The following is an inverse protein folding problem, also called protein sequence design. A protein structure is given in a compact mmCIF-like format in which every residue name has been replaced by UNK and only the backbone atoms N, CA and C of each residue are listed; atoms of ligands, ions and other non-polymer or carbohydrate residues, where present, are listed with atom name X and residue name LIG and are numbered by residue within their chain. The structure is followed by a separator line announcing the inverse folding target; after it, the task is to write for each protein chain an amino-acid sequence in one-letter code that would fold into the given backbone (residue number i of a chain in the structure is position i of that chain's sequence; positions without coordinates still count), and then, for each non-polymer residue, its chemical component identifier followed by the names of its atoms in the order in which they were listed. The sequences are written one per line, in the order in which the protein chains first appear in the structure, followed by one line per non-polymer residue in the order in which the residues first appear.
data_IF_585503848096
#
_entry.id   IF_585503848096
#
_cell.length_a   1.000
_cell.length_b   1.000
_cell.length_c   1.000
_cell.angle_alpha   90.00
_cell.angle_beta   90.00
_cell.angle_gamma   90.00
#
_symmetry.space_group_name_H-M   'P 1'
#
loop_
_entity.id
_entity.type
_entity.pdbx_description
1 polymer ?
#
# COMPACT_ATOMS: atom_id res chain seq x y z
N UNK A 1 -47.79 -89.98 -3.29
CA UNK A 1 -47.80 -88.55 -4.19
C UNK A 1 -47.86 -86.88 -4.11
N UNK A 2 -46.99 -86.20 -3.74
CA UNK A 2 -47.54 -85.17 -3.50
C UNK A 2 -47.65 -84.50 -4.47
N UNK A 3 -47.51 -82.78 -4.63
CA UNK A 3 -47.98 -82.04 -3.29
C UNK A 3 -49.20 -81.06 -3.52
N UNK A 4 -49.65 -80.36 -2.35
CA UNK A 4 -50.79 -79.25 -2.12
C UNK A 4 -49.29 -77.88 -1.64
N UNK A 5 -50.35 -76.90 -2.38
CA UNK A 5 -49.73 -75.89 -2.39
C UNK A 5 -50.65 -74.57 -1.65
N UNK A 6 -49.70 -73.80 -1.27
CA UNK A 6 -50.82 -72.11 -0.76
C UNK A 6 -51.04 -71.86 0.67
N UNK A 7 -50.59 -70.83 1.57
CA UNK A 7 -51.58 -70.33 2.77
C UNK A 7 -51.74 -70.76 3.43
N UNK A 8 -50.91 -70.09 4.76
CA UNK A 8 -51.58 -68.57 5.08
C UNK A 8 -50.70 -67.75 6.30
N UNK A 9 -51.05 -66.23 6.19
CA UNK A 9 -49.33 -65.74 6.55
C UNK A 9 -49.86 -65.62 8.30
N UNK A 10 -48.58 -65.59 8.83
CA UNK A 10 -48.69 -65.54 10.25
C UNK A 10 -48.55 -64.26 10.62
N UNK A 11 -48.79 -63.00 11.36
CA UNK A 11 -48.84 -62.04 12.04
C UNK A 11 -47.48 -61.95 12.84
N UNK A 12 -46.71 -61.54 12.79
CA UNK A 12 -45.61 -60.70 13.74
C UNK A 12 -45.63 -59.09 13.51
N UNK A 13 -46.73 -58.54 14.67
CA UNK A 13 -46.11 -57.13 14.79
C UNK A 13 -45.26 -56.94 15.85
N UNK A 14 -43.69 -57.21 15.36
CA UNK A 14 -43.18 -56.39 16.07
C UNK A 14 -43.54 -55.32 16.30
N UNK A 15 -43.51 -54.58 17.70
CA UNK A 15 -43.54 -53.08 17.89
C UNK A 15 -42.57 -52.83 18.50
N UNK A 16 -41.56 -52.56 17.58
CA UNK A 16 -40.22 -51.66 18.00
C UNK A 16 -40.57 -50.76 18.84
N UNK A 17 -40.26 -50.35 20.04
CA UNK A 17 -40.37 -49.36 20.66
C UNK A 17 -39.10 -48.73 20.14
N UNK A 18 -39.65 -47.79 19.50
CA UNK A 18 -38.44 -46.44 18.96
C UNK A 18 -38.16 -46.06 20.25
N UNK A 19 -37.04 -46.28 20.79
CA UNK A 19 -35.75 -45.41 21.89
C UNK A 19 -35.39 -44.47 21.03
N UNK A 20 -36.51 -43.14 20.91
CA UNK A 20 -36.21 -42.17 20.49
C UNK A 20 -35.02 -41.50 21.20
N UNK A 21 -33.68 -41.36 21.05
CA UNK A 21 -32.33 -41.11 21.75
C UNK A 21 -32.53 -40.04 22.38
N UNK A 22 -33.02 -39.20 23.03
CA UNK A 22 -33.32 -38.14 24.06
C UNK A 22 -32.53 -37.12 23.96
N UNK A 23 -33.07 -36.35 22.68
CA UNK A 23 -32.08 -35.23 22.94
C UNK A 23 -31.38 -34.32 23.44
N UNK A 24 -30.20 -33.27 23.62
CA UNK A 24 -30.02 -32.24 24.52
C UNK A 24 -30.68 -31.70 24.85
N UNK A 25 -31.59 -31.22 26.26
CA UNK A 25 -32.57 -30.40 27.27
C UNK A 25 -31.95 -29.46 27.11
N UNK A 26 -32.93 -28.41 26.80
CA UNK A 26 -32.32 -26.69 27.06
C UNK A 26 -32.21 -26.52 28.48
N UNK A 27 -31.27 -25.86 28.99
CA UNK A 27 -31.53 -24.72 30.69
C UNK A 27 -33.16 -24.45 30.71
N UNK A 28 -33.85 -24.56 31.56
CA UNK A 28 -34.95 -23.92 31.88
C UNK A 28 -34.74 -22.54 32.78
N UNK A 29 -33.98 -21.79 32.10
CA UNK A 29 -33.55 -20.42 32.11
C UNK A 29 -34.36 -19.82 33.34
N UNK A 30 -33.07 -19.43 35.23
CA UNK A 30 -34.50 -18.15 35.73
C UNK A 30 -33.37 -17.12 35.84
N UNK A 31 -33.49 -15.95 35.83
CA UNK A 31 -33.22 -14.79 36.96
C UNK A 31 -33.31 -14.48 37.93
N UNK A 32 -32.28 -14.43 38.96
CA UNK A 32 -32.80 -13.70 40.69
C UNK A 32 -31.43 -12.78 40.48
N UNK A 33 -31.59 -12.04 39.28
CA UNK A 33 -31.14 -10.16 39.83
C UNK A 33 -29.66 -10.49 39.96
N UNK A 34 -28.31 -11.75 39.74
CA UNK A 34 -27.33 -11.35 39.80
C UNK A 34 -26.53 -11.28 38.48
N UNK A 35 -27.08 -10.61 37.91
CA UNK A 35 -26.53 -10.40 36.39
C UNK A 35 -26.08 -11.94 35.17
N UNK A 36 -26.95 -12.72 35.93
CA UNK A 36 -27.03 -13.90 34.63
C UNK A 36 -27.84 -15.19 34.68
N UNK A 37 -28.48 -15.81 34.39
CA UNK A 37 -29.37 -17.05 34.63
C UNK A 37 -28.52 -18.42 35.38
N UNK A 38 -29.76 -18.96 35.61
CA UNK A 38 -29.30 -20.36 36.23
C UNK A 38 -30.06 -21.14 35.98
N UNK A 39 -29.53 -22.42 35.31
CA UNK A 39 -30.64 -23.57 34.69
C UNK A 39 -31.27 -24.66 36.01
N UNK A 40 -32.64 -24.07 36.76
CA UNK A 40 -33.30 -24.62 37.40
C UNK A 40 -33.74 -26.51 37.04
N UNK A 41 -33.26 -27.45 37.85
CA UNK A 41 -33.57 -28.61 37.79
C UNK A 41 -34.58 -29.33 38.62
N UNK A 42 -35.41 -30.32 38.44
CA UNK A 42 -36.68 -31.29 39.31
C UNK A 42 -36.87 -32.42 39.02
N UNK A 43 -37.31 -32.76 40.01
CA UNK A 43 -37.36 -34.31 39.73
C UNK A 43 -37.91 -35.15 38.74
N UNK A 44 -38.57 -34.19 37.06
CA UNK A 44 -38.82 -34.72 36.14
C UNK A 44 -38.12 -34.20 35.06
N UNK A 45 -37.37 -33.17 35.16
CA UNK A 45 -36.08 -32.17 34.42
C UNK A 45 -35.14 -31.56 34.68
N UNK A 46 -33.96 -31.54 33.94
CA UNK A 46 -33.09 -31.05 34.01
C UNK A 46 -32.37 -30.86 32.59
N UNK A 47 -32.06 -30.10 32.25
CA UNK A 47 -30.86 -29.78 31.21
C UNK A 47 -29.91 -30.64 30.87
N UNK A 48 -29.58 -31.35 29.87
CA UNK A 48 -28.61 -32.39 29.50
C UNK A 48 -28.29 -32.30 28.05
N UNK A 49 -26.94 -32.71 27.57
CA UNK A 49 -26.09 -32.12 26.41
C UNK A 49 -26.55 -33.99 25.43
N UNK A 50 -26.48 -33.65 24.83
CA UNK A 50 -26.37 -34.82 23.44
C UNK A 50 -24.92 -35.31 23.58
N UNK A 51 -24.87 -36.25 23.62
CA UNK A 51 -24.02 -37.34 22.66
C UNK A 51 -22.87 -36.73 22.57
N UNK A 52 -21.61 -36.91 22.71
CA UNK A 52 -20.57 -36.39 22.00
C UNK A 52 -19.82 -36.93 20.84
N UNK A 53 -20.80 -36.33 19.36
CA UNK A 53 -20.39 -37.07 18.16
C UNK A 53 -19.10 -36.11 17.65
N UNK A 54 -18.02 -36.84 17.72
CA UNK A 54 -16.98 -35.60 16.94
C UNK A 54 -16.95 -35.54 15.40
N UNK A 55 -16.51 -33.97 15.44
CA UNK A 55 -16.86 -33.70 13.90
C UNK A 55 -16.13 -34.37 13.13
N UNK A 56 -16.30 -34.22 11.53
CA UNK A 56 -16.04 -34.87 10.26
C UNK A 56 -14.78 -33.59 9.97
N UNK A 57 -13.63 -34.37 9.26
CA UNK A 57 -12.45 -33.84 8.94
C UNK A 57 -12.50 -32.65 8.05
N UNK A 58 -12.01 -31.03 8.85
CA UNK A 58 -12.39 -29.98 8.53
C UNK A 58 -13.14 -29.15 8.79
N UNK A 59 -13.61 -29.80 10.27
CA UNK A 59 -14.84 -28.79 10.42
C UNK A 59 -14.61 -29.31 12.29
N UNK A 60 -14.86 -28.05 12.94
CA UNK A 60 -14.62 -28.03 14.10
C UNK A 60 -16.44 -27.91 15.14
N UNK A 61 -16.73 -28.38 16.78
CA UNK A 61 -17.99 -28.09 16.57
C UNK A 61 -17.05 -27.33 18.18
N UNK A 62 -18.19 -26.49 18.41
CA UNK A 62 -18.32 -24.94 19.71
C UNK A 62 -19.33 -25.17 20.66
N UNK A 63 -18.48 -25.24 21.72
CA UNK A 63 -20.17 -25.03 22.51
C UNK A 63 -19.53 -23.72 23.73
N UNK A 64 -21.07 -22.98 23.25
CA UNK A 64 -20.88 -21.80 24.42
C UNK A 64 -21.54 -21.72 25.60
N UNK A 65 -20.71 -20.85 26.55
CA UNK A 65 -21.75 -20.62 27.97
C UNK A 65 -21.33 -19.15 27.99
N UNK A 66 -22.93 -18.09 28.24
CA UNK A 66 -22.47 -16.40 28.26
C UNK A 66 -23.44 -16.25 28.97
N UNK A 67 -22.86 -14.69 29.94
CA UNK A 67 -23.34 -13.97 30.77
C UNK A 67 -25.20 -13.40 30.04
N UNK A 68 -25.23 -13.71 29.04
CA UNK A 68 -26.59 -13.44 28.33
C UNK A 68 -27.71 -14.30 28.04
N UNK A 69 -26.76 -15.81 28.80
CA UNK A 69 -27.66 -17.24 29.15
C UNK A 69 -27.43 -18.35 28.19
N UNK A 70 -26.30 -18.07 27.32
CA UNK A 70 -26.40 -19.46 26.76
C UNK A 70 -25.62 -20.65 27.63
N UNK A 71 -25.63 -21.81 27.50
CA UNK A 71 -25.56 -23.00 28.50
C UNK A 71 -25.15 -24.23 27.86
N UNK A 72 -23.67 -24.28 27.40
CA UNK A 72 -23.07 -25.10 26.42
C UNK A 72 -23.71 -25.40 25.45
N UNK A 73 -24.39 -24.41 24.53
CA UNK A 73 -25.18 -24.52 23.33
C UNK A 73 -24.02 -24.19 22.24
N UNK A 74 -24.77 -25.81 21.72
CA UNK A 74 -23.33 -26.79 20.72
C UNK A 74 -23.59 -25.69 19.18
N UNK A 75 -22.50 -25.10 18.64
CA UNK A 75 -22.34 -25.08 17.15
C UNK A 75 -21.38 -25.68 16.34
N UNK A 76 -21.60 -25.48 14.92
CA UNK A 76 -20.69 -26.26 14.67
C UNK A 76 -20.14 -25.61 13.47
N UNK A 77 -19.34 -25.32 12.84
CA UNK A 77 -18.08 -24.80 12.09
C UNK A 77 -17.21 -24.69 11.12
N UNK A 78 -16.70 -25.02 9.96
CA UNK A 78 -15.60 -25.28 8.89
C UNK A 78 -14.23 -24.73 9.24
N UNK A 79 -13.47 -25.38 9.16
CA UNK A 79 -11.79 -25.11 9.59
C UNK A 79 -11.54 -24.60 8.25
N UNK A 80 -11.92 -23.25 7.82
CA UNK A 80 -11.11 -21.99 6.54
C UNK A 80 -9.93 -22.77 6.46
N UNK A 81 -9.52 -23.48 5.54
CA UNK A 81 -7.42 -23.36 5.65
C UNK A 81 -7.81 -21.24 4.79
N UNK A 82 -7.76 -20.72 5.17
CA UNK A 82 -7.55 -19.46 4.78
C UNK A 82 -5.83 -19.13 4.83
N UNK A 83 -5.44 -19.52 3.36
CA UNK A 83 -4.52 -18.85 3.09
C UNK A 83 -4.46 -17.30 3.11
N UNK A 84 -4.88 -16.81 3.57
CA UNK A 84 -5.52 -15.42 4.33
C UNK A 84 -3.85 -15.23 4.71
N UNK A 85 -3.23 -13.90 3.32
CA UNK A 85 -2.07 -13.39 3.96
C UNK A 85 -2.14 -12.44 5.21
N UNK A 86 -1.50 -12.66 6.33
CA UNK A 86 -1.59 -11.23 7.09
C UNK A 86 -1.18 -10.00 6.76
N UNK A 87 -1.49 -9.10 6.91
CA UNK A 87 -1.48 -7.88 6.35
C UNK A 87 -2.21 -7.12 5.04
N UNK A 88 -1.28 -6.33 4.48
CA UNK A 88 -2.16 -5.08 3.17
C UNK A 88 -1.34 -5.49 2.24
N UNK A 89 -0.28 -6.59 1.93
CA UNK A 89 0.38 -6.39 0.82
C UNK A 89 0.98 -5.29 -0.50
N UNK A 90 1.39 -4.79 0.77
CA UNK A 90 2.60 -4.14 0.28
C UNK A 90 3.71 -4.56 -0.81
N UNK A 91 3.94 -4.05 -2.23
CA UNK A 91 4.85 -4.66 -3.19
C UNK A 91 5.40 -3.30 -3.68
N UNK A 92 5.34 -2.26 -3.28
CA UNK A 92 6.45 -0.97 -3.89
C UNK A 92 6.98 -0.33 -2.56
N UNK A 93 8.32 -0.49 -2.72
CA UNK A 93 8.70 0.36 -1.47
C UNK A 93 9.99 1.46 -2.03
N UNK A 94 9.99 2.68 -1.94
CA UNK A 94 10.74 3.97 -1.96
C UNK A 94 11.97 3.54 -0.70
N UNK A 95 13.00 3.88 -1.12
CA UNK A 95 14.51 3.93 -0.78
C UNK A 95 15.36 5.01 -0.90
N UNK A 96 15.44 5.96 0.29
CA UNK A 96 16.09 7.52 0.50
C UNK A 96 17.54 7.10 -0.12
N UNK A 97 18.03 7.98 -0.96
CA UNK A 97 19.64 7.66 -1.32
C UNK A 97 20.32 8.83 -0.48
N UNK A 98 20.55 8.30 1.05
CA UNK A 98 21.24 8.73 1.91
C UNK A 98 20.33 9.63 2.77
N UNK A 99 20.58 11.12 3.24
CA UNK A 99 19.83 11.26 4.30
C UNK A 99 18.50 12.49 3.38
N UNK A 100 17.64 12.76 4.54
CA UNK A 100 16.22 13.54 4.27
C UNK A 100 16.01 13.83 5.56
N UNK A 101 15.17 14.96 5.04
CA UNK A 101 14.52 15.51 6.41
C UNK A 101 14.06 14.39 7.59
N UNK A 102 13.27 13.91 7.17
CA UNK A 102 12.97 12.14 7.86
C UNK A 102 14.49 11.69 8.37
N UNK A 103 15.17 12.23 8.41
CA UNK A 103 16.79 11.53 9.18
C UNK A 103 17.12 12.41 10.65
N UNK A 104 17.63 11.50 11.02
CA UNK A 104 18.45 12.31 12.77
C UNK A 104 19.85 12.87 12.60
N UNK A 105 20.44 13.02 11.11
CA UNK A 105 21.55 14.09 11.13
C UNK A 105 21.30 13.97 9.51
N UNK A 106 22.51 15.03 9.29
CA UNK A 106 23.08 15.04 7.88
C UNK A 106 23.71 14.60 7.47
N UNK A 107 23.68 13.60 6.31
CA UNK A 107 25.09 12.71 5.54
C UNK A 107 24.70 12.40 4.14
N UNK A 108 25.71 12.38 3.45
CA UNK A 108 25.60 11.75 1.92
C UNK A 108 26.38 9.69 1.67
N UNK A 109 26.25 9.61 0.94
CA UNK A 109 27.24 8.54 0.55
C UNK A 109 29.35 8.90 -0.04
N UNK A 110 29.25 10.15 0.10
CA UNK A 110 30.72 10.58 -1.00
C UNK A 110 30.97 12.09 -0.02
N UNK A 111 30.74 12.24 0.74
CA UNK A 111 31.17 13.93 1.52
C UNK A 111 32.78 14.09 1.23
N UNK A 112 33.56 13.08 1.30
CA UNK A 112 34.97 13.54 0.80
C UNK A 112 34.62 14.37 -0.50
N UNK A 113 35.54 16.05 0.03
CA UNK A 113 35.46 16.47 -0.75
C UNK A 113 36.55 16.70 -2.60
N UNK A 114 35.71 16.69 -3.50
CA UNK A 114 36.59 16.48 -4.74
C UNK A 114 36.72 14.81 -4.85
N UNK A 115 35.88 14.29 -4.32
CA UNK A 115 35.82 12.35 -4.90
C UNK A 115 35.33 12.11 -6.09
N UNK A 116 35.60 13.01 -7.36
CA UNK A 116 34.98 12.77 -8.44
C UNK A 116 35.01 11.69 -9.07
N UNK A 117 36.20 10.28 -8.41
CA UNK A 117 35.97 8.72 -8.36
C UNK A 117 35.26 7.94 -7.19
N UNK A 118 34.51 8.83 -6.52
CA UNK A 118 34.03 7.99 -5.50
C UNK A 118 34.29 7.03 -4.95
N UNK A 119 35.98 7.39 -4.59
CA UNK A 119 36.65 6.17 -3.71
C UNK A 119 36.61 6.17 -2.19
N UNK A 120 35.90 7.13 -1.97
CA UNK A 120 35.39 7.06 -0.16
C UNK A 120 34.02 7.07 -0.15
N UNK A 121 32.85 6.83 -1.31
CA UNK A 121 31.86 5.64 -1.02
C UNK A 121 31.29 5.09 -0.57
N UNK A 122 30.68 5.19 0.92
CA UNK A 122 30.05 4.32 1.68
C UNK A 122 28.73 4.03 1.92
N UNK A 123 27.82 3.24 2.37
CA UNK A 123 26.88 3.09 3.09
C UNK A 123 27.24 3.37 4.19
N UNK A 124 26.14 3.87 5.04
CA UNK A 124 26.10 4.38 6.35
C UNK A 124 25.38 3.34 7.49
N UNK A 125 25.59 3.64 8.63
CA UNK A 125 25.37 2.87 9.68
C UNK A 125 23.56 2.66 9.14
N UNK A 126 22.80 4.19 9.17
CA UNK A 126 21.43 4.40 8.42
C UNK A 126 20.84 2.98 7.59
N UNK A 127 21.72 3.02 6.73
CA UNK A 127 21.70 2.01 5.43
C UNK A 127 21.80 0.09 5.89
N UNK A 128 23.24 0.21 6.73
CA UNK A 128 23.64 -1.14 6.94
C UNK A 128 23.05 -1.99 7.76
N UNK A 129 22.65 -0.80 9.01
CA UNK A 129 21.99 -1.51 10.54
C UNK A 129 20.43 -1.04 10.50
N UNK A 130 19.93 -0.57 9.90
CA UNK A 130 18.33 0.21 10.00
C UNK A 130 17.52 -0.28 8.09
N UNK A 131 17.91 0.57 7.01
CA UNK A 131 17.37 0.08 6.31
C UNK A 131 17.52 -1.09 5.39
N UNK A 132 18.49 -1.64 5.07
CA UNK A 132 18.67 -2.66 4.33
C UNK A 132 18.32 -4.21 5.66
N UNK A 133 18.02 -4.23 6.60
CA UNK A 133 18.01 -5.24 7.18
C UNK A 133 16.71 -5.50 7.49
N UNK A 134 15.97 -4.10 7.16
CA UNK A 134 14.18 -3.77 7.15
C UNK A 134 13.47 -4.10 6.14
N UNK A 135 14.44 -4.04 4.98
CA UNK A 135 13.83 -4.47 3.25
C UNK A 135 13.96 -6.10 3.37
N UNK A 136 15.25 -6.57 3.86
CA UNK A 136 15.59 -8.19 3.83
C UNK A 136 14.60 -8.61 4.66
N UNK A 137 13.81 -8.16 5.70
CA UNK A 137 13.20 -8.74 6.45
C UNK A 137 11.41 -8.63 5.67
N UNK A 138 11.23 -7.26 5.20
CA UNK A 138 10.21 -7.23 4.46
C UNK A 138 10.40 -8.22 3.19
N UNK A 139 11.04 -8.48 2.88
CA UNK A 139 11.17 -9.14 1.22
C UNK A 139 10.70 -10.76 1.82
N UNK A 140 11.28 -11.26 3.29
CA UNK A 140 10.74 -12.48 4.03
C UNK A 140 9.68 -12.76 4.32
N UNK A 141 8.71 -11.46 4.41
CA UNK A 141 7.50 -11.60 5.15
C UNK A 141 6.45 -11.42 3.29
N UNK A 142 6.92 -11.09 2.32
CA UNK A 142 6.00 -10.39 1.43
C UNK A 142 5.95 -11.75 0.43
N UNK A 143 4.64 -12.13 0.51
CA UNK A 143 3.91 -13.31 -0.35
C UNK A 143 4.04 -12.71 -1.72
N UNK A 144 4.36 -11.45 -2.54
CA UNK A 144 4.35 -10.70 -3.88
C UNK A 144 6.08 -10.37 -3.75
N UNK A 145 6.49 -10.15 -4.83
CA UNK A 145 7.57 -9.29 -5.17
C UNK A 145 7.56 -8.02 -4.72
N UNK A 146 8.71 -7.56 -3.85
CA UNK A 146 8.80 -5.95 -3.72
C UNK A 146 9.58 -5.17 -4.54
N UNK A 147 9.07 -4.30 -5.24
CA UNK A 147 9.95 -3.36 -6.03
C UNK A 147 10.36 -2.19 -5.49
N UNK A 148 11.76 -2.39 -5.28
CA UNK A 148 11.88 -1.71 -4.57
C UNK A 148 12.13 0.41 -5.44
N UNK A 149 12.36 1.42 -5.18
CA UNK A 149 12.44 2.14 -5.90
C UNK A 149 13.06 3.11 -5.27
N UNK A 150 14.64 4.06 -5.72
CA UNK A 150 15.08 5.02 -5.08
C UNK A 150 15.49 6.36 -5.50
N UNK A 151 15.32 7.27 -4.69
CA UNK A 151 15.42 9.09 -4.56
C UNK A 151 16.94 9.56 -3.79
N UNK A 152 17.21 10.29 -4.50
CA UNK A 152 18.25 11.61 -3.71
C UNK A 152 17.43 12.81 -3.83
N UNK A 153 17.66 12.83 -2.35
CA UNK A 153 17.15 14.20 -1.66
C UNK A 153 18.67 15.58 -1.96
N UNK A 154 19.84 14.82 -2.09
CA UNK A 154 20.84 16.14 -2.23
C UNK A 154 22.17 15.06 -2.44
N UNK A 155 22.55 16.01 -3.48
CA UNK A 155 24.37 15.14 -3.95
C UNK A 155 24.83 15.67 -2.80
N UNK A 156 26.47 14.94 -2.50
CA UNK A 156 27.30 15.83 -2.15
C UNK A 156 27.71 17.32 -1.52
N UNK A 157 27.56 17.79 -0.54
CA UNK A 157 27.87 19.71 -0.67
C UNK A 157 28.98 20.09 -1.40
N UNK A 158 29.68 19.60 -2.04
CA UNK A 158 31.48 19.43 -2.73
C UNK A 158 30.66 19.76 -3.94
N UNK A 159 29.89 19.01 -4.79
CA UNK A 159 29.14 19.33 -5.94
C UNK A 159 28.38 20.45 -6.20
N UNK A 160 27.96 20.95 -4.83
CA UNK A 160 26.53 21.82 -5.25
C UNK A 160 27.08 23.30 -5.36
N UNK A 161 26.27 24.40 -5.98
CA UNK A 161 26.13 25.84 -6.22
C UNK A 161 26.72 26.66 -4.93
N UNK A 162 25.44 25.76 -4.41
CA UNK A 162 25.58 26.95 -2.82
C UNK A 162 26.27 26.23 -1.82
N UNK A 163 27.26 25.03 -1.91
CA UNK A 163 27.98 24.61 -1.08
C UNK A 163 27.19 23.68 0.63
N UNK A 164 26.11 23.73 0.19
CA UNK A 164 25.20 23.34 1.40
C UNK A 164 23.95 21.97 1.18
N UNK A 165 23.54 21.52 2.24
CA UNK A 165 22.48 20.39 1.40
C UNK A 165 21.31 20.87 1.63
N UNK A 166 21.06 22.07 2.01
CA UNK A 166 19.81 22.71 2.22
C UNK A 166 19.68 24.04 1.52
N UNK A 167 18.60 24.85 1.20
CA UNK A 167 18.76 26.19 0.37
C UNK A 167 18.45 26.02 -1.34
N UNK A 168 18.79 26.94 -1.66
CA UNK A 168 18.74 26.91 -3.35
C UNK A 168 20.25 26.82 -3.40
N UNK A 169 20.06 25.61 -4.44
CA UNK A 169 21.51 24.84 -4.87
C UNK A 169 21.21 23.76 -5.73
N UNK A 170 22.13 23.96 -6.99
CA UNK A 170 22.39 23.24 -8.60
C UNK A 170 23.40 22.12 -8.11
N UNK A 171 23.67 21.26 -9.22
CA UNK A 171 24.85 20.73 -9.06
C UNK A 171 25.76 21.86 -10.05
N UNK A 172 27.46 22.01 -9.59
CA UNK A 172 28.12 22.77 -10.31
C UNK A 172 28.00 22.67 -11.60
N UNK A 173 28.57 23.73 -12.56
CA UNK A 173 29.02 23.52 -13.88
C UNK A 173 27.48 23.47 -14.94
N UNK A 174 27.87 22.18 -15.58
CA UNK A 174 26.97 21.69 -16.73
C UNK A 174 26.93 20.23 -17.29
N UNK A 175 26.01 20.05 -17.53
CA UNK A 175 25.39 18.83 -18.01
C UNK A 175 26.73 18.39 -19.18
N UNK A 176 27.04 16.82 -19.04
CA UNK A 176 27.68 16.15 -20.04
C UNK A 176 29.45 16.70 -19.07
N UNK A 177 29.55 17.27 -18.05
CA UNK A 177 30.77 17.50 -17.51
C UNK A 177 31.13 16.73 -16.41
N UNK A 178 31.99 16.64 -15.57
CA UNK A 178 32.84 15.65 -14.15
C UNK A 178 31.85 16.10 -12.65
N UNK A 179 30.74 17.51 -12.72
CA UNK A 179 30.21 17.25 -11.69
C UNK A 179 29.03 16.04 -12.10
N UNK A 180 28.44 16.35 -13.24
CA UNK A 180 27.11 15.69 -13.66
C UNK A 180 27.38 14.00 -13.86
N UNK A 181 28.86 13.49 -14.40
CA UNK A 181 29.05 12.16 -14.33
C UNK A 181 29.63 12.00 -13.45
N UNK A 182 30.03 12.73 -12.13
CA UNK A 182 30.00 12.25 -10.67
C UNK A 182 28.70 11.47 -10.30
N UNK A 183 28.06 13.21 -9.83
CA UNK A 183 26.45 12.65 -9.71
C UNK A 183 25.87 11.16 -10.31
N UNK A 184 25.88 11.05 -11.52
CA UNK A 184 25.32 9.98 -12.27
C UNK A 184 26.19 8.79 -12.00
N UNK A 185 27.70 9.01 -11.62
CA UNK A 185 28.39 7.77 -11.11
C UNK A 185 27.96 7.20 -9.96
N UNK A 186 27.29 7.93 -9.19
CA UNK A 186 26.73 8.25 -8.05
C UNK A 186 25.46 7.04 -7.58
N UNK A 187 24.50 7.18 -8.29
CA UNK A 187 23.09 6.52 -8.46
C UNK A 187 23.65 5.07 -8.87
N UNK A 188 24.74 4.93 -9.90
CA UNK A 188 25.33 3.75 -10.32
C UNK A 188 25.80 2.53 -8.85
N UNK A 189 26.63 3.56 -8.24
CA UNK A 189 27.54 3.31 -7.10
C UNK A 189 26.34 2.67 -5.84
N UNK A 190 25.25 3.73 -6.15
CA UNK A 190 24.33 3.21 -4.69
C UNK A 190 23.73 2.05 -5.22
N UNK A 191 23.30 1.72 -6.30
CA UNK A 191 22.80 0.51 -7.10
C UNK A 191 23.84 -0.82 -6.82
N UNK A 192 25.10 -0.41 -7.03
CA UNK A 192 26.16 -1.76 -6.76
C UNK A 192 26.40 -1.95 -5.18
N UNK A 193 26.43 -1.31 -4.77
CA UNK A 193 26.36 -1.28 -2.77
C UNK A 193 25.72 -1.60 -2.38
N UNK A 194 23.75 -1.13 -2.70
CA UNK A 194 22.55 -2.04 -2.31
C UNK A 194 22.44 -3.45 -2.89
N UNK A 195 23.19 -4.01 -3.86
CA UNK A 195 23.23 -5.47 -5.04
C UNK A 195 23.92 -6.12 -3.59
N UNK A 196 25.05 -5.62 -3.51
CA UNK A 196 25.87 -6.74 -2.17
C UNK A 196 24.71 -6.86 -1.06
N UNK A 197 23.83 -6.99 -1.08
CA UNK A 197 23.09 -7.34 0.60
C UNK A 197 21.80 -8.20 -0.55
N UNK A 198 21.66 -8.17 -1.42
CA UNK A 198 20.68 -8.77 -2.45
C UNK A 198 19.40 -7.97 -2.78
N UNK A 199 20.00 -6.68 -2.47
CA UNK A 199 18.62 -6.01 -2.86
C UNK A 199 18.79 -5.18 -4.23
N UNK A 200 17.65 -5.37 -5.12
CA UNK A 200 17.62 -4.91 -6.14
C UNK A 200 16.58 -3.86 -6.42
N UNK A 201 16.65 -3.01 -7.60
CA UNK A 201 15.94 -1.91 -7.60
C UNK A 201 15.36 -1.71 -8.71
N UNK A 202 13.85 -1.73 -9.05
CA UNK A 202 12.77 -1.64 -10.00
C UNK A 202 13.13 -0.68 -10.71
N UNK A 203 13.23 0.69 -10.10
CA UNK A 203 13.51 2.30 -10.88
C UNK A 203 14.03 3.24 -9.50
N UNK A 204 14.91 4.04 -10.35
CA UNK A 204 15.48 5.03 -9.62
C UNK A 204 14.54 6.57 -9.95
N UNK A 205 14.11 7.33 -9.43
CA UNK A 205 13.85 8.82 -9.49
C UNK A 205 14.96 10.05 -9.65
N UNK A 206 14.93 10.78 -11.13
CA UNK A 206 16.41 11.64 -11.26
C UNK A 206 16.63 12.54 -9.99
N UNK A 207 15.40 12.87 -8.89
CA UNK A 207 16.13 13.51 -7.65
C UNK A 207 14.79 13.68 -7.37
N UNK A 208 14.34 13.32 -5.61
CA UNK A 208 13.41 14.15 -5.16
C UNK A 208 13.33 15.71 -5.36
N UNK A 209 12.16 16.01 -5.21
CA UNK A 209 11.52 17.35 -5.40
C UNK A 209 12.69 18.61 -6.03
N UNK A 210 12.98 17.92 -7.21
CA UNK A 210 13.75 19.47 -7.73
C UNK A 210 13.66 20.75 -7.88
N UNK A 211 12.33 21.07 -8.10
CA UNK A 211 11.68 22.54 -7.80
C UNK A 211 12.49 23.06 -6.08
N UNK A 212 12.35 21.94 -5.18
CA UNK A 212 13.16 22.26 -3.94
C UNK A 212 14.09 23.54 -3.73
N UNK A 213 14.97 22.91 -4.79
CA UNK A 213 16.30 23.29 -4.43
C UNK A 213 16.61 24.60 -5.46
N UNK A 214 15.43 25.25 -6.08
CA UNK A 214 15.46 26.58 -6.31
C UNK A 214 15.12 27.44 -5.33
N UNK A 215 13.91 27.12 -4.28
CA UNK A 215 13.48 27.88 -3.13
C UNK A 215 14.93 28.05 -2.18
N UNK A 216 15.08 29.47 -2.33
CA UNK A 216 16.33 30.00 -1.51
C UNK A 216 16.58 29.85 -0.33
N UNK A 217 15.70 29.70 1.04
CA UNK A 217 15.80 29.29 2.17
C UNK A 217 14.72 27.91 2.26
N UNK A 218 15.03 26.88 1.39
CA UNK A 218 14.41 25.35 1.66
C UNK A 218 14.82 24.65 2.79
N UNK A 219 13.88 24.39 3.74
CA UNK A 219 14.23 23.78 4.83
C UNK A 219 15.80 23.08 5.10
N UNK A 220 15.26 21.86 4.28
CA UNK A 220 16.01 20.64 4.44
C UNK A 220 16.74 20.16 2.85
N UNK A 221 17.09 18.91 3.14
CA UNK A 221 17.69 18.51 1.65
C UNK A 221 17.67 18.95 0.55
N UNK A 222 17.80 19.50 -0.76
CA UNK A 222 17.35 19.76 -1.84
C UNK A 222 18.12 19.84 -3.10
N UNK A 223 17.89 19.33 -4.20
CA UNK A 223 19.09 19.39 -5.40
C UNK A 223 18.27 20.03 -6.32
N UNK A 224 18.50 20.97 -6.93
CA UNK A 224 17.70 21.46 -7.67
C UNK A 224 17.94 21.64 -9.18
N UNK A 225 17.28 21.75 -10.25
CA UNK A 225 16.91 21.61 -11.05
C UNK A 225 15.72 21.85 -12.14
N UNK A 226 16.25 22.95 -12.94
CA UNK A 226 15.02 23.29 -14.01
C UNK A 226 14.87 22.03 -14.84
N UNK A 227 13.23 21.92 -15.46
CA UNK A 227 13.08 21.25 -16.28
C UNK A 227 14.13 20.70 -17.52
N UNK A 228 14.76 21.91 -18.02
CA UNK A 228 15.95 21.55 -19.19
C UNK A 228 17.35 21.39 -18.68
N UNK A 229 17.72 21.28 -17.32
CA UNK A 229 18.87 20.60 -16.49
C UNK A 229 18.02 19.11 -16.44
N UNK A 230 17.27 18.44 -16.02
CA UNK A 230 16.83 17.61 -15.92
C UNK A 230 16.92 16.71 -17.19
N UNK A 231 16.27 17.66 -17.99
CA UNK A 231 16.56 16.55 -19.25
C UNK A 231 17.89 16.54 -19.41
N UNK A 232 18.38 17.87 -19.53
CA UNK A 232 20.28 17.61 -20.11
C UNK A 232 21.25 16.67 -19.37
N UNK A 233 20.72 16.41 -17.99
CA UNK A 233 21.26 15.89 -17.18
C UNK A 233 21.10 14.11 -17.86
N UNK A 234 19.77 13.75 -17.77
CA UNK A 234 19.40 12.91 -18.02
C UNK A 234 19.85 12.13 -19.63
N UNK A 235 19.75 12.88 -20.01
CA UNK A 235 20.42 13.05 -22.40
C UNK A 235 21.81 12.61 -22.00
N UNK A 236 22.63 13.38 -21.23
CA UNK A 236 23.96 13.42 -21.08
C UNK A 236 24.82 12.24 -19.88
N UNK A 237 24.13 11.99 -19.08
CA UNK A 237 25.01 11.74 -18.05
C UNK A 237 24.17 10.30 -17.52
N UNK A 238 22.75 10.72 -16.64
CA UNK A 238 22.20 9.96 -16.10
C UNK A 238 22.18 8.47 -16.55
N UNK A 239 21.43 8.76 -18.19
CA UNK A 239 20.98 7.77 -18.68
C UNK A 239 22.01 6.96 -18.95
N UNK A 240 22.90 7.59 -20.14
CA UNK A 240 24.44 6.94 -20.12
C UNK A 240 24.92 6.05 -19.20
N UNK A 241 24.87 6.32 -18.37
CA UNK A 241 25.33 5.92 -17.29
C UNK A 241 24.56 4.65 -16.55
N UNK A 242 23.64 5.01 -16.23
CA UNK A 242 22.64 3.61 -16.17
C UNK A 242 22.44 2.32 -17.30
N UNK A 243 23.04 2.66 -18.54
CA UNK A 243 22.96 2.17 -19.66
C UNK A 243 23.35 1.09 -20.50
N UNK A 244 25.04 1.54 -19.69
CA UNK A 244 26.25 1.29 -19.61
C UNK A 244 26.60 0.26 -18.73
N UNK A 245 25.52 0.44 -17.18
CA UNK A 245 26.16 -0.38 -15.86
C UNK A 245 25.56 -1.64 -16.26
N UNK A 246 25.64 -2.45 -14.87
CA UNK A 246 24.83 -3.34 -14.50
C UNK A 246 23.03 -3.50 -14.34
N UNK A 247 23.15 -2.55 -14.21
CA UNK A 247 21.67 -1.99 -13.68
C UNK A 247 21.14 -1.17 -14.88
N UNK A 248 20.87 -1.39 -16.34
CA UNK A 248 20.48 -1.18 -17.30
C UNK A 248 18.95 -1.16 -17.30
N UNK A 249 18.53 -2.20 -16.68
CA UNK A 249 17.36 -2.73 -16.77
C UNK A 249 16.53 -1.74 -15.82
N UNK A 250 17.17 -1.55 -14.79
CA UNK A 250 16.20 -0.18 -13.86
C UNK A 250 15.72 1.02 -14.55
N UNK A 251 14.28 1.32 -14.06
CA UNK A 251 13.38 2.14 -15.06
C UNK A 251 13.77 3.38 -14.62
N UNK A 252 13.79 4.39 -15.03
CA UNK A 252 14.37 5.81 -14.85
C UNK A 252 12.61 7.14 -15.11
N UNK A 253 12.73 7.45 -13.78
CA UNK A 253 11.39 8.21 -13.61
C UNK A 253 11.88 9.74 -13.42
N UNK A 254 11.20 10.51 -14.23
CA UNK A 254 11.24 12.13 -14.05
C UNK A 254 9.88 12.43 -13.39
N UNK A 255 10.70 14.10 -12.76
CA UNK A 255 9.99 15.07 -12.20
C UNK A 255 10.17 14.79 -10.59
N UNK A 256 8.90 13.25 -10.07
CA UNK A 256 9.53 13.46 -8.65
C UNK A 256 8.91 14.42 -7.94
N UNK A 257 8.10 15.10 -8.12
CA UNK A 257 7.57 16.65 -7.49
C UNK A 257 6.13 16.54 -7.58
N UNK A 258 5.67 18.09 -7.18
CA UNK A 258 4.12 17.88 -7.36
C UNK A 258 3.45 17.88 -8.22
N UNK A 259 2.48 17.20 -8.80
CA UNK A 259 1.44 17.62 -9.82
C UNK A 259 1.45 18.26 -11.11
N UNK A 260 1.18 20.09 -10.14
CA UNK A 260 1.49 20.99 -10.71
C UNK A 260 2.51 21.53 -11.63
N UNK A 261 3.09 20.78 -11.38
CA UNK A 261 4.35 21.17 -12.96
C UNK A 261 4.02 20.86 -14.00
N UNK A 262 3.31 19.69 -14.23
CA UNK A 262 2.46 18.88 -15.34
C UNK A 262 1.35 19.71 -16.13
N UNK A 263 1.40 19.79 -17.45
CA UNK A 263 1.58 19.01 -18.41
C UNK A 263 3.50 19.66 -18.93
N UNK A 264 4.23 21.05 -18.30
CA UNK A 264 5.38 21.35 -18.35
C UNK A 264 6.14 20.86 -18.77
N UNK A 265 6.72 20.16 -16.91
CA UNK A 265 7.93 19.20 -17.24
C UNK A 265 8.16 17.93 -18.21
N UNK A 266 6.71 17.40 -18.20
CA UNK A 266 7.07 16.87 -18.94
C UNK A 266 7.33 17.01 -20.02
N UNK A 267 7.12 17.98 -20.88
CA UNK A 267 6.82 18.24 -22.47
C UNK A 267 8.22 18.86 -22.83
N UNK A 268 8.92 19.44 -21.75
CA UNK A 268 10.49 19.76 -21.84
C UNK A 268 11.25 19.09 -21.96
N UNK A 269 11.26 17.66 -21.12
CA UNK A 269 12.24 16.40 -21.16
C UNK A 269 11.52 15.42 -21.99
N UNK A 270 10.49 15.05 -22.37
CA UNK A 270 10.04 14.09 -23.22
C UNK A 270 9.91 14.60 -24.29
N UNK A 271 9.90 15.79 -24.90
CA UNK A 271 10.42 15.80 -26.13
C UNK A 271 11.71 15.78 -27.20
N UNK A 272 12.55 15.82 -25.91
CA UNK A 272 13.92 15.57 -26.35
C UNK A 272 13.97 14.54 -26.79
N UNK A 273 14.60 13.37 -27.80
CA UNK A 273 14.16 12.02 -28.12
C UNK A 273 15.29 11.60 -27.44
N UNK A 274 17.12 12.01 -27.37
CA UNK A 274 17.55 10.98 -26.25
C UNK A 274 17.03 11.22 -24.67
N UNK A 275 16.99 12.17 -24.13
CA UNK A 275 16.52 12.33 -22.56
C UNK A 275 15.28 11.23 -22.91
N UNK A 276 13.83 11.13 -23.89
CA UNK A 276 13.12 10.58 -23.85
C UNK A 276 13.63 9.25 -23.96
N UNK A 277 14.79 8.42 -24.75
CA UNK A 277 15.45 7.11 -24.83
C UNK A 277 15.31 6.22 -23.86
N UNK A 278 15.72 7.24 -22.91
CA UNK A 278 15.85 6.39 -21.18
C UNK A 278 15.11 6.33 -20.43
N UNK A 279 13.99 6.80 -20.14
CA UNK A 279 12.93 7.15 -19.30
C UNK A 279 11.62 6.41 -19.28
N UNK A 280 11.60 5.80 -18.46
CA UNK A 280 10.25 4.98 -18.28
C UNK A 280 8.61 5.59 -17.99
N UNK A 281 9.13 6.36 -16.61
CA UNK A 281 7.87 7.23 -16.37
C UNK A 281 7.86 8.78 -15.46
N UNK A 282 7.15 9.22 -14.98
CA UNK A 282 6.86 10.07 -14.24
C UNK A 282 6.11 10.28 -13.02
N UNK A 283 7.09 10.60 -11.85
CA UNK A 283 6.79 10.95 -10.20
C UNK A 283 5.66 11.73 -10.21
N UNK A 284 5.14 11.79 -9.38
CA UNK A 284 4.11 13.11 -8.82
C UNK A 284 3.90 12.87 -6.91
N UNK A 285 3.71 13.89 -6.43
CA UNK A 285 3.50 13.97 -5.41
C UNK A 285 2.20 14.73 -5.17
N UNK A 286 1.49 15.02 -4.04
CA UNK A 286 0.31 15.51 -3.97
C UNK A 286 0.03 16.41 -2.90
N UNK A 287 1.38 16.86 -2.55
CA UNK A 287 0.89 18.16 -1.33
C UNK A 287 0.43 19.61 -1.82
N UNK A 288 0.52 19.51 -3.33
CA UNK A 288 -0.33 21.36 -3.97
C UNK A 288 -1.37 20.64 -4.79
N UNK A 289 -2.12 19.34 -4.44
CA UNK A 289 -2.96 19.37 -5.36
C UNK A 289 -4.35 19.98 -5.63
N UNK A 290 -4.63 20.89 -4.50
CA UNK A 290 -5.45 21.93 -4.04
C UNK A 290 -5.26 23.10 -5.03
N UNK A 291 -4.43 23.50 -6.34
CA UNK A 291 -3.94 24.55 -6.99
C UNK A 291 -4.39 23.90 -8.19
N UNK A 292 -4.30 22.80 -8.74
CA UNK A 292 -4.97 22.88 -9.71
C UNK A 292 -5.74 21.23 -10.45
N UNK A 293 -6.89 21.47 -10.80
CA UNK A 293 -7.47 20.31 -11.10
C UNK A 293 -6.63 19.27 -11.99
N UNK A 294 -6.70 17.88 -11.49
CA UNK A 294 -6.23 17.13 -11.75
C UNK A 294 -6.45 16.63 -13.43
N UNK A 295 -7.50 17.27 -14.30
CA UNK A 295 -7.79 17.08 -15.77
C UNK A 295 -6.76 18.04 -16.70
N UNK A 296 -6.28 19.25 -15.98
CA UNK A 296 -5.25 19.98 -16.32
C UNK A 296 -3.56 19.67 -16.04
N UNK A 297 -3.46 19.08 -15.07
CA UNK A 297 -2.15 17.97 -14.95
C UNK A 297 -2.21 16.35 -15.56
N UNK A 298 -2.59 15.34 -14.91
CA UNK A 298 -2.11 14.34 -15.01
C UNK A 298 -3.23 13.72 -16.33
N UNK A 299 -4.25 14.17 -16.38
CA UNK A 299 -5.21 12.94 -18.12
C UNK A 299 -4.20 13.99 -18.98
N UNK A 300 -4.47 15.58 -19.04
CA UNK A 300 -3.25 16.15 -20.43
C UNK A 300 -1.84 15.31 -20.73
N UNK A 301 -1.06 15.14 -19.41
CA UNK A 301 -0.17 14.43 -19.59
C UNK A 301 -0.15 12.84 -20.17
N UNK A 302 -0.92 12.21 -19.65
CA UNK A 302 -1.03 10.83 -20.24
C UNK A 302 -1.31 11.26 -21.51
N UNK A 303 -2.63 11.89 -21.87
CA UNK A 303 -2.55 12.17 -23.86
C UNK A 303 -1.69 12.06 -24.34
N UNK A 304 -0.50 13.23 -23.93
CA UNK A 304 0.46 13.64 -24.50
C UNK A 304 1.51 12.82 -24.71
N UNK A 305 1.80 11.80 -23.82
CA UNK A 305 2.91 11.10 -23.22
C UNK A 305 2.19 9.60 -23.07
N UNK A 306 1.68 8.49 -23.79
CA UNK A 306 0.65 7.91 -23.30
C UNK A 306 1.55 6.71 -22.64
N UNK A 307 2.66 6.67 -23.63
CA UNK A 307 3.61 5.17 -23.58
C UNK A 307 4.72 5.41 -22.47
N UNK A 308 4.70 6.63 -21.37
CA UNK A 308 5.28 7.18 -19.92
C UNK A 308 3.75 6.61 -19.19
N UNK A 309 4.91 5.86 -17.97
CA UNK A 309 3.54 5.22 -16.70
C UNK A 309 3.83 6.78 -15.57
N UNK A 310 2.55 7.14 -14.97
CA UNK A 310 2.48 8.27 -14.22
C UNK A 310 2.53 7.47 -12.92
N UNK A 311 3.74 7.97 -11.97
CA UNK A 311 3.16 7.10 -10.45
C UNK A 311 3.21 8.45 -9.46
N UNK A 312 2.31 7.85 -8.56
CA UNK A 312 2.41 8.54 -7.68
C UNK A 312 3.68 8.26 -6.30
N UNK A 313 5.06 9.25 -6.51
CA UNK A 313 6.09 8.96 -5.59
C UNK A 313 5.94 8.76 -4.63
N UNK A 314 4.90 9.91 -3.61
CA UNK A 314 5.18 10.36 -1.96
C UNK A 314 3.47 11.21 -1.86
N UNK A 315 2.77 10.94 -1.10
CA UNK A 315 1.84 11.63 0.18
C UNK A 315 2.03 11.58 1.37
N UNK A 316 1.81 12.34 1.94
CA UNK A 316 1.54 12.18 3.64
C UNK A 316 0.31 13.59 3.99
N UNK A 317 -0.19 13.39 5.03
CA UNK A 317 -1.39 14.10 5.78
C UNK A 317 -0.59 15.00 7.12
N UNK A 318 -0.96 15.60 7.39
CA UNK A 318 -0.23 16.91 8.83
C UNK A 318 0.82 17.71 8.23
N UNK A 319 1.20 17.89 6.88
CA UNK A 319 2.23 18.45 6.22
C UNK A 319 1.79 20.16 6.01
N UNK A 320 0.72 20.25 6.13
CA UNK A 320 0.09 21.86 6.03
C UNK A 320 0.74 22.72 7.21
N UNK A 321 1.10 23.95 7.85
CA UNK A 321 1.40 24.29 8.47
C UNK A 321 -0.02 24.56 9.84
N UNK A 322 -1.63 24.41 9.44
CA UNK A 322 -2.61 24.41 9.97
C UNK A 322 -3.08 23.12 10.21
N UNK A 323 -2.73 21.89 9.76
CA UNK A 323 -2.88 20.27 9.84
C UNK A 323 -2.46 20.13 11.64
N UNK A 324 -2.72 19.63 12.39
CA UNK A 324 -1.92 18.92 13.47
C UNK A 324 -0.65 17.48 13.19
N UNK A 325 -0.23 17.41 13.52
CA UNK A 325 1.12 16.72 12.98
C UNK A 325 0.77 15.00 12.80
N UNK A 326 0.21 14.74 14.01
CA UNK A 326 -0.44 13.26 14.29
C UNK A 326 -1.65 13.56 14.56
N UNK A 327 -2.55 13.01 13.99
CA UNK A 327 -4.10 12.34 14.75
C UNK A 327 -4.65 11.20 14.82
N UNK A 328 -4.18 10.77 15.82
CA UNK A 328 -4.50 9.28 15.91
C UNK A 328 -6.17 9.19 16.04
N UNK A 329 -6.65 8.33 15.32
CA UNK A 329 -7.76 7.97 15.16
C UNK A 329 -8.48 8.33 13.98
N UNK A 330 -7.81 9.69 13.53
CA UNK A 330 -8.51 10.53 11.84
C UNK A 330 -8.97 9.68 10.99
N UNK A 331 -9.77 9.47 11.25
CA UNK A 331 -11.16 9.12 9.94
C UNK A 331 -10.91 10.11 8.43
N UNK A 332 -10.84 11.55 8.80
CA UNK A 332 -10.72 12.36 7.96
C UNK A 332 -9.62 12.00 7.01
N UNK A 333 -8.54 12.00 7.53
CA UNK A 333 -6.71 11.40 7.16
C UNK A 333 -6.97 10.08 6.05
N UNK A 334 -7.51 9.27 6.79
CA UNK A 334 -8.15 7.80 5.73
C UNK A 334 -8.65 8.54 4.66
N UNK A 335 -9.77 8.97 4.68
CA UNK A 335 -10.68 9.36 3.26
C UNK A 335 -10.34 10.09 2.28
N UNK A 336 -9.06 10.93 2.85
CA UNK A 336 -8.04 11.90 2.17
C UNK A 336 -7.28 10.78 1.18
N UNK A 337 -6.39 9.47 2.10
CA UNK A 337 -6.00 8.73 1.26
C UNK A 337 -7.08 7.96 0.25
N UNK A 338 -7.70 7.11 0.57
CA UNK A 338 -8.48 6.79 -0.32
C UNK A 338 -8.81 7.59 -1.56
N UNK A 339 -9.41 8.63 -0.95
CA UNK A 339 -10.00 10.27 -2.28
C UNK A 339 -8.79 9.99 -3.31
N UNK A 340 -7.83 10.55 -2.52
CA UNK A 340 -6.39 10.89 -3.89
C UNK A 340 -6.04 9.38 -4.42
N UNK A 341 -6.12 7.67 -3.93
CA UNK A 341 -6.02 6.84 -4.51
C UNK A 341 -7.05 6.72 -6.03
N UNK A 342 -8.15 7.21 -5.38
CA UNK A 342 -9.12 6.46 -6.43
C UNK A 342 -9.35 7.70 -7.60
N UNK A 343 -8.67 8.46 -7.47
CA UNK A 343 -8.61 10.22 -8.15
C UNK A 343 -7.37 9.83 -8.81
N UNK A 344 -6.35 9.00 -8.41
CA UNK A 344 -5.16 8.68 -9.08
C UNK A 344 -5.19 7.70 -10.08
N UNK A 345 -5.95 6.70 -9.69
CA UNK A 345 -6.04 5.63 -10.26
C UNK A 345 -6.88 5.60 -11.61
N UNK A 346 -8.36 6.77 -11.24
CA UNK A 346 -8.97 7.30 -12.67
C UNK A 346 -8.17 8.00 -13.66
N UNK A 347 -7.34 8.34 -13.22
CA UNK A 347 -6.76 9.43 -14.19
C UNK A 347 -5.18 8.98 -14.29
N UNK A 348 -5.17 7.57 -15.44
CA UNK A 348 -3.85 7.01 -15.67
C UNK A 348 -2.69 6.63 -14.51
N UNK A 349 -2.55 7.27 -13.25
CA UNK A 349 -1.78 6.64 -12.93
C UNK A 349 -1.62 5.03 -11.74
N UNK A 350 -0.87 4.52 -12.53
CA UNK A 350 -0.42 2.86 -12.30
C UNK A 350 0.04 2.45 -11.19
N UNK A 351 0.29 3.23 -10.24
CA UNK A 351 0.78 3.25 -8.44
C UNK A 351 0.70 4.52 -7.73
N UNK A 352 0.75 4.03 -6.40
CA UNK A 352 0.45 4.94 -5.28
C UNK A 352 1.54 4.66 -4.07
N UNK A 353 1.95 5.57 -3.86
CA UNK A 353 3.30 5.19 -2.68
C UNK A 353 2.95 6.58 -1.64
N UNK A 354 2.64 5.90 -0.19
CA UNK A 354 2.85 6.73 1.16
C UNK A 354 4.14 6.86 1.23
N UNK A 355 4.94 7.92 2.05
CA UNK A 355 5.53 8.39 2.72
C UNK A 355 6.34 7.86 3.96
N UNK A 356 6.28 8.19 5.11
CA UNK A 356 6.98 7.49 5.94
C UNK A 356 6.05 6.16 6.74
N UNK A 357 6.69 4.77 6.54
CA UNK A 357 5.69 3.86 6.92
C UNK A 357 5.65 3.79 8.14
N UNK A 358 5.84 4.06 8.86
CA UNK A 358 6.13 4.31 10.59
C UNK A 358 6.74 5.60 10.97
N UNK A 359 6.37 6.62 11.89
CA UNK A 359 6.53 7.43 12.80
C UNK A 359 5.81 7.13 14.30
N UNK A 360 7.22 8.09 15.17
CA UNK A 360 6.07 8.54 16.22
C UNK A 360 5.35 8.86 16.99
N UNK A 361 4.94 9.33 17.84
CA UNK A 361 3.63 10.11 18.50
C UNK A 361 4.08 11.79 18.04
N UNK A 362 4.74 12.16 18.19
CA UNK A 362 5.37 13.79 17.56
C UNK A 362 4.90 13.76 16.22
N UNK A 363 5.19 12.60 15.32
CA UNK A 363 5.12 12.57 13.68
C UNK A 363 6.74 12.76 13.24
N UNK A 364 7.62 12.10 13.88
CA UNK A 364 9.00 12.14 13.77
C UNK A 364 9.71 10.59 13.71
N UNK A 365 10.77 10.53 14.11
CA UNK A 365 12.25 11.36 14.29
C UNK A 365 12.16 12.08 13.05
N UNK A 366 12.21 13.63 12.43
CA UNK A 366 12.68 14.43 11.50
C UNK A 366 13.60 15.75 12.29
N UNK A 367 15.19 15.81 11.46
CA UNK A 367 15.99 16.93 12.01
C UNK A 367 15.56 18.52 11.88
N UNK A 368 15.15 18.23 10.96
CA UNK A 368 13.93 19.78 10.19
C UNK A 368 13.01 20.51 11.01
N UNK A 369 12.47 19.38 11.88
CA UNK A 369 10.97 19.26 12.77
C UNK A 369 9.65 19.85 11.55
N UNK A 370 10.10 18.99 10.34
CA UNK A 370 8.82 18.86 9.34
C UNK A 370 7.91 17.13 9.51
N UNK A 371 7.62 17.85 10.91
CA UNK A 371 6.13 16.96 11.26
C UNK A 371 5.49 16.39 10.12
N UNK A 372 4.91 14.77 10.04
CA UNK A 372 4.03 14.57 9.38
C UNK A 372 3.08 13.32 10.19
N UNK A 373 1.93 12.90 9.27
CA UNK A 373 1.09 11.63 10.51
C UNK A 373 1.81 10.57 9.44
N UNK A 374 1.21 9.33 9.98
CA UNK A 374 1.67 8.08 9.21
C UNK A 374 0.48 7.31 8.96
N UNK A 375 0.71 6.28 8.30
CA UNK A 375 -0.58 4.92 8.69
C UNK A 375 0.04 4.17 9.83
N UNK A 376 1.26 4.05 10.26
CA UNK A 376 1.72 3.61 11.21
C UNK A 376 2.36 4.20 12.42
N UNK A 377 1.69 4.62 13.60
CA UNK A 377 2.35 4.98 14.93
C UNK A 377 2.61 4.73 16.14
N UNK A 378 4.02 4.60 16.46
CA UNK A 378 4.64 4.01 17.24
C UNK A 378 4.73 4.48 18.53
N UNK A 379 4.48 3.96 19.44
CA UNK A 379 4.72 4.05 21.11
C UNK A 379 5.64 3.22 21.70
N UNK A 380 7.12 3.70 21.51
CA UNK A 380 8.11 2.84 22.19
C UNK A 380 8.27 2.79 23.54
N UNK A 381 7.97 3.45 23.96
CA UNK A 381 7.70 3.96 26.05
C UNK A 381 6.96 2.69 26.08
N UNK A 382 5.98 2.27 25.26
CA UNK A 382 4.75 1.16 25.76
C UNK A 382 4.90 -0.46 25.27
N UNK A 383 6.56 0.18 23.70
CA UNK A 383 6.09 -1.42 23.25
C UNK A 383 4.84 -1.82 22.24
N UNK A 384 4.49 -0.78 21.90
CA UNK A 384 2.88 -0.75 20.72
C UNK A 384 3.13 0.04 19.67
N UNK A 385 2.64 0.22 18.79
CA UNK A 385 2.47 0.70 17.37
C UNK A 385 0.46 0.60 17.44
N UNK A 386 0.36 1.66 17.18
CA UNK A 386 -1.24 2.23 16.15
C UNK A 386 -1.33 2.44 15.11
N UNK A 387 -2.40 1.16 14.50
CA UNK A 387 -2.17 1.12 13.45
C UNK A 387 -3.85 2.28 12.82
N UNK A 388 -3.53 3.40 11.67
CA UNK A 388 -4.34 4.48 11.77
C UNK A 388 -5.47 4.12 10.75
N UNK A 389 -6.87 4.62 10.29
CA UNK A 389 -7.68 4.36 9.67
C UNK A 389 -7.00 4.66 8.18
N UNK A 390 -6.05 5.42 7.70
CA UNK A 390 -4.91 5.67 7.31
C UNK A 390 -4.34 3.97 6.33
N UNK A 391 -3.66 3.32 7.24
CA UNK A 391 -3.97 1.88 7.03
C UNK A 391 -4.74 0.79 6.23
N UNK A 392 -6.32 1.46 6.72
CA UNK A 392 -7.07 0.74 6.80
C UNK A 392 -7.37 0.71 5.08
N UNK A 393 -7.38 2.06 5.11
CA UNK A 393 -7.92 2.75 3.62
C UNK A 393 -6.66 2.65 2.59
N UNK A 394 -5.43 2.57 2.94
CA UNK A 394 -4.31 1.44 2.00
C UNK A 394 -4.54 -0.21 1.99
N UNK A 395 -5.20 -0.41 2.43
CA UNK A 395 -5.61 -2.10 2.58
C UNK A 395 -6.45 -1.99 1.27
N UNK A 396 -7.59 -1.12 1.55
CA UNK A 396 -8.64 -1.65 0.32
C UNK A 396 -7.91 -1.46 -0.74
N UNK A 397 -6.71 -0.99 -1.40
CA UNK A 397 -6.51 -1.04 -2.15
C UNK A 397 -5.36 -1.97 -2.48
N UNK A 398 -4.51 -1.64 -1.51
CA UNK A 398 -3.15 -2.47 -2.09
C UNK A 398 -3.17 -4.19 -1.83
N UNK A 399 -4.14 -4.65 -0.89
CA UNK A 399 -4.57 -6.10 -0.83
C UNK A 399 -5.16 -6.38 -1.86
N UNK A 400 -6.40 -5.85 -2.46
CA UNK A 400 -6.68 -6.48 -3.72
C UNK A 400 -6.55 -5.93 -4.89
N UNK A 401 -5.78 -5.04 -4.98
CA UNK A 401 -5.52 -5.05 -6.54
C UNK A 401 -3.71 -4.97 -6.36
N UNK A 402 -3.47 -6.36 -6.96
CA UNK A 402 -2.15 -6.77 -7.18
C UNK A 402 -1.46 -5.90 -8.56
N UNK A 403 -0.19 -6.22 -8.65
CA UNK A 403 0.17 -5.80 -9.78
C UNK A 403 0.00 -6.35 -10.96
N UNK A 404 -0.15 -5.86 -12.42
CA UNK A 404 -0.31 -6.53 -13.24
C UNK A 404 -2.35 -6.28 -13.69
N UNK A 405 -3.03 -5.40 -12.53
CA UNK A 405 -4.67 -5.43 -12.65
C UNK A 405 -4.54 -4.01 -13.59
N UNK A 406 -5.47 -4.36 -14.20
CA UNK A 406 -5.86 -3.36 -15.43
C UNK A 406 -7.25 -2.72 -15.19
N UNK A 407 -7.23 -1.39 -14.80
CA UNK A 407 -8.26 -0.72 -14.47
C UNK A 407 -9.44 -0.44 -16.19
N UNK A 408 -10.49 -0.70 -15.32
CA UNK A 408 -11.80 -0.80 -16.21
C UNK A 408 -13.10 0.18 -16.74
N UNK A 409 -13.03 0.35 -17.41
CA UNK A 409 -14.07 1.78 -17.80
C UNK A 409 -15.81 1.20 -16.82
N UNK A 410 -16.44 2.33 -16.02
CA UNK A 410 -17.60 2.16 -14.91
C UNK A 410 -18.18 3.03 -15.03
N UNK A 411 -19.45 3.08 -15.61
CA UNK A 411 -20.60 4.29 -15.51
C UNK A 411 -21.67 4.20 -14.69
N UNK A 412 -21.77 5.19 -13.84
CA UNK A 412 -22.70 5.80 -13.50
C UNK A 412 -23.68 6.16 -14.48
N UNK A 413 -25.25 5.00 -13.90
CA UNK A 413 -26.63 5.30 -14.30
C UNK A 413 -27.05 6.70 -13.65
N UNK A 414 -26.89 6.67 -12.90
CA UNK A 414 -27.47 8.16 -11.87
C UNK A 414 -26.56 8.70 -10.77
N UNK A 415 -26.28 9.98 -11.28
CA UNK A 415 -25.58 10.78 -10.30
C UNK A 415 -26.13 10.72 -9.00
N UNK A 416 -26.08 10.79 -7.63
CA UNK A 416 -26.81 11.33 -6.60
C UNK A 416 -26.03 12.88 -6.33
N UNK A 417 -27.08 13.94 -6.33
CA UNK A 417 -26.61 15.23 -6.19
C UNK A 417 -26.05 15.60 -4.33
N UNK A 418 -26.51 14.44 -3.52
CA UNK A 418 -25.96 14.43 -2.04
C UNK A 418 -25.42 13.16 -1.50
N UNK A 419 -24.61 12.33 -2.40
CA UNK A 419 -24.31 11.10 -2.17
C UNK A 419 -23.48 11.15 -2.98
N UNK A 420 -21.61 11.53 -3.48
CA UNK A 420 -20.93 11.62 -4.37
C UNK A 420 -20.19 10.15 -4.16
N UNK A 421 -20.21 9.19 -4.52
CA UNK A 421 -19.55 8.33 -4.33
C UNK A 421 -18.64 8.35 -5.03
N UNK A 422 -17.54 8.10 -4.93
CA UNK A 422 -16.35 7.38 -5.89
C UNK A 422 -15.52 5.76 -6.02
N UNK A 423 -15.66 5.69 -7.17
CA UNK A 423 -15.59 4.40 -7.75
C UNK A 423 -14.42 4.20 -9.24
N UNK A 424 -13.60 3.01 -8.66
CA UNK A 424 -12.67 2.56 -9.69
C UNK A 424 -12.82 0.96 -9.64
N UNK A 425 -12.91 0.09 -11.17
CA UNK A 425 -13.20 -1.24 -10.97
C UNK A 425 -11.53 -1.71 -11.84
N UNK A 426 -11.34 -2.62 -11.68
CA UNK A 426 -10.23 -3.23 -12.16
C UNK A 426 -10.38 -4.85 -12.34
N UNK A 427 -9.74 -5.54 -13.46
CA UNK A 427 -9.41 -6.74 -13.80
C UNK A 427 -8.17 -6.87 -13.42
N UNK A 428 -8.03 -7.88 -12.47
CA UNK A 428 -6.88 -8.84 -11.69
C UNK A 428 -6.55 -10.15 -12.80
N UNK A 429 -5.14 -10.14 -12.77
CA UNK A 429 -4.16 -11.28 -13.93
C UNK A 429 -4.34 -12.43 -13.34
N UNK A 430 -5.26 -12.77 -12.20
CA UNK A 430 -5.86 -14.03 -11.71
C UNK A 430 -7.40 -14.64 -12.00
N UNK A 431 -8.33 -13.61 -13.38
CA UNK A 431 -9.22 -13.49 -13.06
C UNK A 431 -10.28 -13.66 -12.70
N UNK A 432 -9.97 -12.87 -11.17
CA UNK A 432 -11.03 -12.11 -10.28
C UNK A 432 -11.28 -10.38 -10.52
N UNK A 433 -12.37 -10.10 -10.45
CA UNK A 433 -12.55 -8.69 -10.60
C UNK A 433 -12.92 -7.69 -9.56
N UNK A 434 -12.34 -7.19 -9.01
CA UNK A 434 -12.84 -6.00 -7.87
C UNK A 434 -13.04 -4.86 -9.32
N UNK A 435 -15.19 -4.62 -8.43
CA UNK A 435 -15.63 -3.60 -8.90
C UNK A 435 -15.94 -2.73 -7.79
N UNK A 436 -16.13 -1.30 -7.89
CA UNK A 436 -17.18 -0.33 -7.11
C UNK A 436 -18.11 -0.27 -8.78
N UNK A 437 -19.59 -0.34 -8.08
CA UNK A 437 -20.19 -0.44 -9.00
C UNK A 437 -20.80 -0.14 -10.24
N UNK A 438 -21.51 0.13 -11.49
CA UNK A 438 -21.60 -1.44 -12.24
C UNK A 438 -22.35 -0.90 -14.05
N UNK A 439 -22.43 -2.65 -13.75
CA UNK A 439 -22.78 -3.06 -15.19
C UNK A 439 -21.86 -2.81 -16.75
N UNK A 440 -22.06 -3.39 -17.81
CA UNK A 440 -22.72 -4.83 -18.39
C UNK A 440 -21.62 -5.28 -17.94
N UNK A 441 -21.91 -7.44 -18.40
CA UNK A 441 -23.31 -7.55 -19.08
C UNK A 441 -23.33 -9.34 -18.60
N UNK A 442 -24.09 -10.29 -19.00
CA UNK A 442 -24.13 -11.26 -19.08
C UNK A 442 -23.92 -11.93 -17.52
N UNK A 443 -23.72 -10.71 -16.94
CA UNK A 443 -23.30 -11.02 -15.18
C UNK A 443 -24.35 -10.44 -14.33
N UNK A 444 -24.50 -11.00 -13.25
CA UNK A 444 -25.48 -10.61 -12.15
C UNK A 444 -25.11 -9.29 -11.61
N UNK A 445 -26.44 -8.81 -10.77
CA UNK A 445 -26.20 -7.84 -10.15
C UNK A 445 -25.70 -8.26 -8.44
N UNK A 446 -24.81 -6.88 -8.03
CA UNK A 446 -24.54 -6.92 -6.97
C UNK A 446 -25.39 -5.74 -5.91
N UNK A 447 -26.37 -6.46 -5.43
CA UNK A 447 -26.91 -5.55 -4.30
C UNK A 447 -26.31 -5.22 -2.68
N UNK A 448 -25.87 -3.68 -2.78
CA UNK A 448 -25.30 -3.40 -1.74
C UNK A 448 -25.50 -2.21 -1.27
N UNK A 449 -25.75 -1.80 -0.03
CA UNK A 449 -25.37 -0.53 0.65
C UNK A 449 -24.33 -0.05 1.15
N UNK A 450 -23.95 1.41 0.47
CA UNK A 450 -22.45 1.96 0.85
C UNK A 450 -22.90 3.45 1.79
N UNK A 451 -22.95 2.87 3.43
CA UNK A 451 -22.77 3.97 4.60
C UNK A 451 -22.51 5.16 4.23
N UNK A 452 -22.81 6.00 4.92
CA UNK A 452 -21.77 7.55 5.39
C UNK A 452 -20.42 7.20 6.00
N UNK A 453 -19.18 7.65 5.36
CA UNK A 453 -18.35 7.63 6.13
C UNK A 453 -17.78 5.85 6.31
N UNK A 454 -17.80 5.44 5.10
CA UNK A 454 -17.07 4.16 4.17
C UNK A 454 -16.27 3.89 3.57
N UNK A 455 -15.79 2.83 3.58
CA UNK A 455 -15.32 2.27 2.37
C UNK A 455 -15.08 0.95 2.16
N UNK A 456 -15.58 0.59 0.96
CA UNK A 456 -15.69 -0.99 0.10
C UNK A 456 -15.01 -1.73 -0.75
N UNK A 457 -14.58 -2.96 -0.45
CA UNK A 457 -13.89 -3.82 -1.69
C UNK A 457 -14.75 -4.47 -2.05
N UNK A 458 -15.06 -4.75 -3.25
CA UNK A 458 -15.95 -6.02 -3.76
C UNK A 458 -15.12 -6.94 -4.51
N UNK A 459 -15.20 -8.08 -4.48
CA UNK A 459 -14.97 -9.15 -5.16
C UNK A 459 -15.67 -9.73 -5.56
N UNK A 460 -16.06 -10.47 -7.16
CA UNK A 460 -16.18 -11.74 -7.19
C UNK A 460 -15.34 -12.19 -8.29
N UNK A 461 -15.52 -13.82 -8.84
CA UNK A 461 -15.10 -14.28 -10.12
C UNK A 461 -16.03 -14.09 -11.36
N UNK A 462 -15.23 -13.99 -12.26
CA UNK A 462 -16.21 -14.09 -13.80
C UNK A 462 -16.35 -15.22 -14.35
N UNK A 463 -17.97 -15.54 -14.23
CA UNK A 463 -17.76 -17.23 -14.96
C UNK A 463 -16.84 -16.90 -16.20
N UNK A 464 -17.04 -18.03 -16.51
CA UNK A 464 -16.31 -18.60 -17.84
C UNK A 464 -16.75 -18.67 -18.82
#
# INVERSE_FOLDING_TARGET
MGPGCAGVLGWLLLVQAALQAAGGRPCDARDFGHGSLVCACSATYCDTLDPLVLPAPGTYIKYESSKAGKRLERSQGSFQHNTKTPGIEYNLVRVPMASTDFSIRLYTYADAEGDFELKHFNLTEEDTRMKIPILQAAQKVAKRPLSLYASPWTSPVWMKTNGAMTGRGTLKGSPGDKYHQTWAKYFIRFLDEYAKYNLTFWAVTAGNEPTAGEIVFYPFQCLGFSPEHQRDFIARDLGPALANSSHRDVQLIILDDQRVMLPYWAQVVLKDPVAASYISGIGIHWYLDFLAPIDLTLSITHHLFPDYFLLSTEASTGSYFWEPRVVLGGWDRGSKYSHSILTNLNNYVTGWTDWNLALDLEGGPNWSKNYVDSPIIVDSSKDIFYKQPMFYHLGHFSKFIPEGSQRVGLTVSKKCRRCDLEHSAFLRPDGAVPRTLARSLALGFIEATAPSDSIQTFLWKQPA
#
